data_IF_717313393987
#
_entry.id   IF_717313393987
#
_cell.length_a   1.000
_cell.length_b   1.000
_cell.length_c   1.000
_cell.angle_alpha   90.00
_cell.angle_beta   90.00
_cell.angle_gamma   90.00
#
_symmetry.space_group_name_H-M   'P 1'
#
loop_
_entity.id
_entity.type
_entity.pdbx_description
1 polymer ?
#
# COMPACT_ATOMS: atom_id res chain seq x y z
N UNK A 1 -0.57 -12.13 -8.23
CA UNK A 1 -2.37 -11.73 -8.04
C UNK A 1 -2.25 -9.99 -7.30
N UNK A 2 -3.20 -9.69 -8.13
CA UNK A 2 -3.14 -8.01 -7.65
C UNK A 2 -5.09 -7.63 -7.52
N UNK A 3 -5.86 -6.89 -6.53
CA UNK A 3 -6.68 -6.91 -6.14
C UNK A 3 -6.64 -4.99 -5.84
N UNK A 4 -7.89 -4.94 -6.03
CA UNK A 4 -8.38 -3.16 -6.15
C UNK A 4 -9.32 -3.00 -4.74
N UNK A 5 -8.79 -2.01 -4.37
CA UNK A 5 -10.02 -1.19 -2.88
C UNK A 5 -9.85 -0.28 -3.43
N UNK A 6 -11.19 0.77 -2.86
CA UNK A 6 -10.99 2.27 -2.92
C UNK A 6 -11.47 2.28 -1.06
N UNK A 7 -10.76 3.27 -0.48
CA UNK A 7 -11.65 4.10 0.45
C UNK A 7 -11.33 5.54 0.60
N UNK A 8 -12.65 6.15 0.81
CA UNK A 8 -13.03 7.91 0.79
C UNK A 8 -11.97 8.47 0.08
N UNK A 9 -12.62 7.80 -1.83
CA UNK A 9 -11.95 8.31 -3.14
C UNK A 9 -10.77 7.80 -3.38
N UNK A 10 -9.72 7.61 -2.51
CA UNK A 10 -8.40 6.49 -2.44
C UNK A 10 -8.34 5.96 -2.78
N UNK A 11 -7.59 4.95 -4.40
CA UNK A 11 -7.29 3.67 -4.28
C UNK A 11 -6.05 3.43 -3.75
N UNK A 12 -6.78 1.83 -3.41
CA UNK A 12 -5.46 0.98 -2.44
C UNK A 12 -5.18 -0.31 -3.82
N UNK A 13 -4.00 -0.39 -4.17
CA UNK A 13 -3.42 -1.75 -4.81
C UNK A 13 -2.91 -2.58 -3.92
N UNK A 14 -3.66 -3.60 -3.71
CA UNK A 14 -2.91 -5.03 -2.99
C UNK A 14 -2.01 -5.81 -4.35
N UNK A 15 -0.81 -5.70 -4.06
CA UNK A 15 0.23 -7.13 -5.13
C UNK A 15 1.00 -7.63 -4.46
N UNK A 16 1.76 -8.42 -5.32
CA UNK A 16 2.84 -9.27 -5.12
C UNK A 16 3.93 -8.74 -6.20
N UNK A 17 3.62 -7.60 -6.71
CA UNK A 17 4.39 -6.55 -7.37
C UNK A 17 5.28 -5.76 -7.13
N UNK A 18 5.76 -4.79 -7.75
CA UNK A 18 5.98 -3.39 -7.28
C UNK A 18 5.30 -2.43 -7.39
N UNK A 19 6.16 -1.16 -6.57
CA UNK A 19 5.80 -0.26 -6.38
C UNK A 19 5.72 0.86 -7.37
N UNK A 20 6.26 0.38 -8.37
CA UNK A 20 6.60 1.35 -9.72
C UNK A 20 5.17 0.99 -10.31
N UNK A 21 4.40 0.01 -10.34
CA UNK A 21 3.29 -0.83 -10.88
C UNK A 21 1.88 -0.11 -10.77
N UNK A 22 1.87 0.69 -9.55
CA UNK A 22 1.35 1.88 -8.88
C UNK A 22 1.14 3.19 -9.67
N UNK A 23 -0.11 3.00 -10.07
CA UNK A 23 -0.45 4.77 -11.11
C UNK A 23 -0.38 5.90 -10.05
N UNK A 24 0.26 6.78 -10.36
CA UNK A 24 0.28 8.16 -9.52
C UNK A 24 -1.13 8.69 -8.77
N UNK A 25 -1.01 8.80 -7.69
CA UNK A 25 -2.06 8.86 -6.47
C UNK A 25 -2.70 7.68 -5.91
N UNK A 26 -2.10 6.36 -5.97
CA UNK A 26 -1.85 5.42 -5.64
C UNK A 26 -1.70 5.22 -4.18
N UNK A 27 -2.53 4.76 -3.24
CA UNK A 27 -1.91 3.72 -2.11
C UNK A 27 -1.14 2.23 -2.75
N UNK A 28 -0.14 1.50 -2.09
CA UNK A 28 -0.04 -0.37 -2.89
C UNK A 28 0.06 -0.64 -0.85
N UNK A 29 -0.19 -1.83 -0.83
CA UNK A 29 -0.13 -2.85 -0.24
C UNK A 29 0.90 -3.94 -0.71
N UNK A 30 2.03 -4.19 -0.58
CA UNK A 30 2.90 -5.03 -1.47
C UNK A 30 3.47 -6.08 -0.93
N UNK A 31 3.55 -7.55 -1.42
CA UNK A 31 4.04 -8.57 -0.48
C UNK A 31 5.96 -8.26 -0.51
N UNK A 32 6.44 -8.44 0.54
CA UNK A 32 7.92 -8.60 0.53
C UNK A 32 8.11 -10.13 0.45
N UNK A 33 9.02 -10.39 -0.34
CA UNK A 33 9.30 -11.46 -0.96
C UNK A 33 8.45 -12.57 -1.11
N UNK A 34 7.36 -11.99 -1.74
CA UNK A 34 6.33 -13.21 -2.35
C UNK A 34 5.04 -12.92 -1.25
N UNK A 35 5.91 -12.47 -0.23
CA UNK A 35 4.63 -12.28 1.45
C UNK A 35 5.36 -12.59 2.71
N UNK A 36 6.69 -13.67 2.36
CA UNK A 36 7.30 -14.46 3.18
C UNK A 36 7.74 -13.33 3.79
N UNK A 37 7.89 -12.22 3.60
CA UNK A 37 8.85 -11.27 4.72
C UNK A 37 7.74 -10.15 5.10
N UNK A 38 6.26 -10.29 4.92
CA UNK A 38 5.23 -10.11 5.40
C UNK A 38 4.65 -8.77 4.00
N UNK A 39 4.47 -7.51 4.62
CA UNK A 39 3.54 -6.50 3.90
C UNK A 39 3.99 -5.02 4.07
N UNK A 40 4.58 -4.72 3.10
CA UNK A 40 4.93 -3.16 2.91
C UNK A 40 3.30 -2.37 2.80
N UNK A 41 3.52 -1.10 2.87
CA UNK A 41 2.55 0.26 2.79
C UNK A 41 3.19 1.38 1.96
N UNK A 42 2.71 1.68 0.58
CA UNK A 42 3.57 2.56 0.08
C UNK A 42 2.53 3.71 -0.70
N UNK A 43 3.01 4.86 -1.02
CA UNK A 43 2.51 5.85 -1.65
C UNK A 43 2.90 5.75 -2.68
N UNK A 44 2.39 6.04 -4.18
CA UNK A 44 3.36 7.12 -5.19
C UNK A 44 2.64 8.12 -5.20
N UNK A 45 3.11 8.87 -5.61
CA UNK A 45 2.95 10.67 -5.37
C UNK A 45 2.88 10.88 -6.92
N UNK A 46 2.17 12.29 -6.81
CA UNK A 46 1.78 12.60 -8.31
C UNK A 46 2.99 12.94 -9.60
N UNK A 47 3.85 12.85 -8.98
CA UNK A 47 5.64 12.79 -9.54
C UNK A 47 6.19 11.50 -9.88
N UNK A 48 5.87 10.00 -9.63
CA UNK A 48 5.74 9.25 -9.51
C UNK A 48 6.68 8.72 -8.60
N UNK A 49 7.03 9.69 -7.58
CA UNK A 49 8.26 9.30 -6.22
C UNK A 49 7.17 8.07 -5.36
N UNK A 50 8.01 7.39 -4.75
CA UNK A 50 7.48 6.39 -4.09
C UNK A 50 7.97 6.22 -2.80
N UNK A 51 7.23 6.82 -2.09
CA UNK A 51 7.33 6.78 -0.45
C UNK A 51 6.72 5.49 0.32
N UNK A 52 7.25 4.83 1.28
CA UNK A 52 7.28 3.65 2.14
C UNK A 52 6.44 4.43 3.48
N UNK A 53 5.22 3.95 3.80
CA UNK A 53 4.32 4.63 4.97
C UNK A 53 5.00 3.45 6.41
N UNK A 54 4.63 2.78 6.16
CA UNK A 54 4.83 2.09 7.62
C UNK A 54 5.98 2.14 8.11
N UNK A 55 6.95 2.58 7.84
CA UNK A 55 8.17 2.64 8.11
C UNK A 55 8.94 1.26 9.01
N UNK A 56 9.12 1.34 9.92
CA UNK A 56 9.92 0.67 11.23
C UNK A 56 8.47 -0.61 11.01
N UNK A 57 7.35 -0.96 11.04
CA UNK A 57 6.17 -1.66 11.75
C UNK A 57 6.28 -2.45 10.71
N UNK A 58 6.19 -4.10 10.39
CA UNK A 58 5.77 -5.01 10.36
C UNK A 58 4.23 -5.45 10.21
N UNK A 59 4.05 -6.08 9.08
CA UNK A 59 2.67 -6.56 8.85
C UNK A 59 3.07 -7.80 8.71
N UNK A 60 2.22 -8.65 9.31
CA UNK A 60 2.65 -10.35 8.58
C UNK A 60 1.39 -11.00 7.68
N UNK A 61 0.06 -9.96 7.86
CA UNK A 61 -0.93 -10.26 7.14
C UNK A 61 -1.26 -8.82 5.79
N UNK A 62 -1.65 -9.34 4.51
CA UNK A 62 -1.97 -8.41 4.16
C UNK A 62 -3.59 -7.22 4.07
N UNK A 63 -4.23 -8.17 5.16
CA UNK A 63 -5.45 -7.26 5.66
C UNK A 63 -5.13 -6.33 6.86
N UNK A 64 -3.66 -6.41 7.30
CA UNK A 64 -3.51 -5.81 8.72
C UNK A 64 -2.76 -4.24 7.97
N UNK A 65 -2.17 -4.82 6.58
CA UNK A 65 -1.66 -3.86 5.89
C UNK A 65 -2.45 -2.61 5.30
N UNK A 66 -3.45 -3.54 4.71
CA UNK A 66 -5.09 -2.45 4.27
C UNK A 66 -5.23 -2.26 5.30
N UNK A 67 -5.48 -2.26 5.90
CA UNK A 67 -6.72 -1.73 8.17
C UNK A 67 -5.60 -0.49 7.91
N UNK A 68 -4.43 -0.45 8.04
CA UNK A 68 -3.40 0.63 8.26
C UNK A 68 -3.38 1.66 7.40
N UNK A 69 -3.13 1.43 6.17
CA UNK A 69 -3.22 2.16 4.91
C UNK A 69 -4.68 2.99 5.34
N UNK A 70 -5.64 2.03 5.15
CA UNK A 70 -7.53 2.70 5.34
C UNK A 70 -7.38 4.09 6.70
N UNK A 71 -6.62 4.05 7.84
CA UNK A 71 -6.25 4.43 9.08
C UNK A 71 -5.59 6.02 8.53
N UNK A 72 -4.48 5.85 7.57
CA UNK A 72 -3.70 6.56 7.04
C UNK A 72 -4.57 7.73 6.12
N UNK A 73 -5.46 7.18 5.38
CA UNK A 73 -6.31 8.01 4.52
C UNK A 73 -7.17 8.53 5.08
N UNK A 74 -7.95 7.90 6.59
CA UNK A 74 -8.79 8.48 7.59
C UNK A 74 -7.79 9.73 8.11
N UNK A 75 -6.93 9.64 7.76
CA UNK A 75 -6.19 10.94 9.09
C UNK A 75 -5.66 12.28 8.04
N UNK A 76 -6.00 12.29 7.00
CA UNK A 76 -5.64 12.50 5.50
C UNK A 76 -6.77 13.23 5.25
N UNK A 77 -8.25 13.03 5.35
CA UNK A 77 -9.69 13.34 5.39
C UNK A 77 -9.81 14.53 6.11
#
# INVERSE_FOLDING_TARGET
>A
MRRYHSHLGRDIVLTGGSARDLDPGQFGVLAIDGGAGGWSVVHKGPGGEVVELNNEMHFETPEDALAFAKELIDMMA
#
